data_IF_105079870315
#
_entry.id   IF_105079870315
#
_cell.length_a   1.000
_cell.length_b   1.000
_cell.length_c   1.000
_cell.angle_alpha   90.00
_cell.angle_beta   90.00
_cell.angle_gamma   90.00
#
_symmetry.space_group_name_H-M   'P 1'
#
loop_
_entity.id
_entity.type
_entity.pdbx_description
1 polymer ?
#
# COMPACT_ATOMS: atom_id res chain seq x y z
N UNK A 1 1.29 3.50 16.48
CA UNK A 1 1.96 4.28 15.10
C UNK A 1 1.86 3.87 13.82
N UNK A 2 0.99 4.87 13.40
CA UNK A 2 0.74 5.25 11.83
C UNK A 2 2.24 5.16 10.86
N UNK A 3 2.37 3.92 10.11
CA UNK A 3 3.88 4.40 9.92
C UNK A 3 3.70 4.49 8.42
N UNK A 4 3.56 6.10 8.39
CA UNK A 4 3.29 6.63 6.86
C UNK A 4 4.00 5.77 5.75
N UNK A 5 3.66 5.37 4.99
CA UNK A 5 4.24 4.82 3.61
C UNK A 5 5.46 5.45 3.07
N UNK A 6 6.91 5.58 3.20
CA UNK A 6 8.01 6.48 2.89
C UNK A 6 7.83 6.31 1.17
N UNK A 7 6.89 6.97 0.35
CA UNK A 7 6.56 7.62 -0.58
C UNK A 7 8.38 7.66 -1.56
N UNK A 8 8.98 8.33 -1.14
CA UNK A 8 10.39 8.73 -1.73
C UNK A 8 11.19 7.57 -1.86
N UNK A 9 11.29 6.59 -0.93
CA UNK A 9 12.14 5.85 -0.62
C UNK A 9 11.30 4.35 -1.80
N UNK A 10 10.40 4.39 -1.87
CA UNK A 10 9.52 3.86 -2.89
C UNK A 10 9.66 3.88 -4.37
N UNK A 11 9.61 4.92 -4.40
CA UNK A 11 9.90 5.64 -6.02
C UNK A 11 11.65 5.64 -6.55
N UNK A 12 12.58 5.60 -5.24
CA UNK A 12 13.75 5.48 -5.60
C UNK A 12 14.13 3.80 -5.70
N UNK A 13 13.30 2.76 -5.31
CA UNK A 13 13.80 1.92 -5.28
C UNK A 13 13.13 0.89 -6.73
N UNK A 14 11.52 1.51 -6.61
CA UNK A 14 11.38 1.18 -8.22
C UNK A 14 12.07 1.79 -9.58
N UNK A 15 12.25 2.59 -9.69
CA UNK A 15 12.92 4.02 -10.73
C UNK A 15 14.40 3.83 -10.66
N UNK A 16 15.05 3.91 -9.70
CA UNK A 16 16.55 3.65 -9.75
C UNK A 16 17.14 2.52 -9.21
N UNK A 17 16.28 1.73 -8.62
CA UNK A 17 16.86 0.37 -7.90
C UNK A 17 16.62 -0.90 -8.86
N UNK A 18 15.51 -0.65 -9.29
CA UNK A 18 14.66 -1.86 -10.14
C UNK A 18 14.90 -1.45 -11.74
N UNK A 19 15.26 0.18 -11.64
CA UNK A 19 15.21 0.94 -13.27
C UNK A 19 13.76 0.43 -13.79
N UNK A 20 12.68 0.34 -13.33
CA UNK A 20 11.47 0.56 -14.25
C UNK A 20 11.22 1.66 -14.74
N UNK A 21 10.53 1.84 -16.04
CA UNK A 21 9.61 2.91 -16.29
C UNK A 21 8.20 3.06 -15.48
N UNK A 22 8.52 4.39 -15.27
CA UNK A 22 7.16 4.95 -14.87
C UNK A 22 6.24 4.23 -14.81
N UNK A 23 5.79 3.75 -16.41
CA UNK A 23 4.69 3.20 -16.54
C UNK A 23 4.62 1.71 -16.13
N UNK A 24 5.75 1.15 -16.35
CA UNK A 24 5.90 -0.23 -15.90
C UNK A 24 5.67 -0.57 -14.11
N UNK A 25 6.37 0.65 -13.56
CA UNK A 25 6.04 0.95 -11.53
C UNK A 25 4.40 0.55 -11.98
N UNK A 26 3.85 2.10 -12.81
CA UNK A 26 2.30 1.70 -11.88
C UNK A 26 1.66 0.48 -12.60
N UNK A 27 1.87 -0.14 -13.50
CA UNK A 27 1.51 -1.44 -13.95
C UNK A 27 0.86 -2.19 -12.89
N UNK A 28 2.50 -2.67 -12.03
CA UNK A 28 2.96 -3.69 -11.05
C UNK A 28 1.45 -3.38 -9.99
N UNK A 29 1.30 -4.49 -9.59
CA UNK A 29 0.70 -4.70 -8.45
C UNK A 29 1.67 -4.51 -7.09
N UNK A 30 1.09 -3.91 -6.00
CA UNK A 30 2.25 -4.25 -5.21
C UNK A 30 2.86 -5.65 -4.59
N UNK A 31 2.38 -6.36 -4.80
CA UNK A 31 2.94 -7.86 -4.65
C UNK A 31 4.09 -7.96 -5.65
N UNK A 32 3.54 -7.70 -6.59
CA UNK A 32 4.68 -7.97 -7.47
C UNK A 32 6.06 -7.18 -7.50
N UNK A 33 5.97 -5.89 -7.23
CA UNK A 33 6.66 -4.94 -6.75
C UNK A 33 7.64 -5.22 -5.70
N UNK A 34 7.07 -5.84 -4.14
CA UNK A 34 7.61 -6.41 -3.90
C UNK A 34 8.62 -7.41 -3.54
N UNK A 35 7.95 -8.61 -4.39
CA UNK A 35 8.76 -9.98 -4.87
C UNK A 35 9.96 -9.11 -5.72
N UNK A 36 9.88 -8.43 -6.39
CA UNK A 36 11.31 -7.42 -7.38
C UNK A 36 12.45 -6.94 -6.29
N UNK A 37 11.16 -6.55 -5.26
CA UNK A 37 12.19 -5.81 -4.07
C UNK A 37 12.78 -6.69 -3.54
N UNK A 38 13.01 -8.00 -3.70
CA UNK A 38 13.49 -9.05 -2.73
C UNK A 38 13.38 -9.11 -1.44
N UNK A 39 12.52 -8.32 -0.88
CA UNK A 39 12.15 -8.25 0.50
C UNK A 39 11.88 -9.45 1.21
N UNK A 40 12.11 -10.78 1.90
CA UNK A 40 11.01 -11.65 2.28
C UNK A 40 9.60 -11.14 3.03
N UNK A 41 8.93 -10.90 2.17
CA UNK A 41 7.90 -10.96 2.83
C UNK A 41 7.26 -12.30 3.13
N UNK A 42 7.39 -12.17 4.85
CA UNK A 42 6.68 -12.41 6.00
C UNK A 42 6.01 -11.42 6.19
N UNK A 43 5.16 -10.72 5.58
CA UNK A 43 3.99 -9.74 6.36
C UNK A 43 3.03 -10.85 5.90
N UNK A 44 2.89 -10.89 7.81
CA UNK A 44 1.87 -11.99 8.06
C UNK A 44 0.32 -11.58 7.40
N UNK A 45 -0.45 -12.35 6.24
CA UNK A 45 -1.31 -11.94 5.72
C UNK A 45 -2.36 -10.97 6.88
N UNK A 46 -3.23 -9.99 6.24
CA UNK A 46 -3.51 -9.62 7.32
C UNK A 46 -5.01 -10.57 7.87
N UNK A 47 -4.86 -10.89 8.89
CA UNK A 47 -5.42 -11.77 9.54
C UNK A 47 -7.41 -10.66 10.02
N UNK A 48 -8.29 -11.14 9.91
CA UNK A 48 -9.45 -10.33 10.17
C UNK A 48 -9.35 -9.46 11.60
N UNK A 49 -8.51 -9.41 12.33
CA UNK A 49 -8.33 -8.42 13.27
C UNK A 49 -7.62 -7.75 13.33
N UNK A 50 -6.69 -8.00 12.26
CA UNK A 50 -5.84 -6.72 11.38
C UNK A 50 -7.20 -5.82 10.62
N UNK A 51 -8.30 -6.11 9.67
CA UNK A 51 -9.11 -5.56 9.61
C UNK A 51 -9.79 -5.00 10.20
N UNK A 52 -10.45 -5.75 11.65
CA UNK A 52 -11.19 -4.99 12.15
C UNK A 52 -10.91 -4.36 12.92
N UNK A 53 -9.21 -3.81 13.51
CA UNK A 53 -8.86 -2.94 13.92
C UNK A 53 -8.40 -1.83 12.40
N UNK A 54 -8.51 -2.16 11.44
CA UNK A 54 -8.23 -0.45 11.01
C UNK A 54 -10.25 -0.20 10.44
N UNK A 55 -11.39 -1.09 10.62
CA UNK A 55 -12.66 -0.37 10.80
C UNK A 55 -13.27 0.14 11.69
N UNK A 56 -12.17 -0.10 12.80
CA UNK A 56 -12.59 0.41 13.98
C UNK A 56 -11.66 2.08 13.56
N UNK A 57 -10.38 1.95 13.25
CA UNK A 57 -9.79 3.30 13.44
C UNK A 57 -10.19 4.40 12.41
N UNK A 58 -10.94 3.87 11.26
CA UNK A 58 -11.48 4.67 9.64
C UNK A 58 -12.65 4.58 9.64
N UNK A 59 -13.57 4.44 10.58
CA UNK A 59 -14.98 4.09 10.75
C UNK A 59 -15.26 5.11 9.42
N UNK A 60 -16.38 4.72 8.32
CA UNK A 60 -16.58 5.38 7.15
C UNK A 60 -18.11 6.50 7.77
N UNK A 61 -17.34 7.61 7.94
CA UNK A 61 -18.36 8.97 7.89
C UNK A 61 -19.91 8.71 7.05
N UNK A 62 -20.80 8.11 7.07
CA UNK A 62 -21.38 8.65 5.67
C UNK A 62 -21.97 9.86 5.76
N UNK A 63 -22.02 10.42 4.76
CA UNK A 63 -22.18 11.80 4.66
C UNK A 63 -23.66 12.30 4.75
N UNK A 64 -24.25 12.79 5.83
CA UNK A 64 -25.52 12.95 5.86
C UNK A 64 -25.78 14.29 5.28
N UNK A 65 -25.95 14.07 3.61
CA UNK A 65 -26.51 14.90 2.74
C UNK A 65 -25.57 14.84 1.82
N UNK A 66 -26.02 13.92 0.27
CA UNK A 66 -26.19 14.08 -0.77
C UNK A 66 -27.85 14.37 -1.07
N UNK A 67 -28.37 15.59 -1.13
CA UNK A 67 -29.37 16.37 -1.56
C UNK A 67 -29.42 16.14 -3.08
N UNK A 68 -30.30 15.24 -3.89
CA UNK A 68 -30.69 14.75 -4.90
C UNK A 68 -30.88 16.08 -5.98
#
# INVERSE_FOLDING_TARGET
>A
MSRSLDWPALMRAGMQGLRLTPEAFWALTPAELQIMLGTPAQAAPLLSEGLDALMAAWPDERSEGDPE
#
